data_IF_040099876461
#
_entry.id   IF_040099876461
#
_cell.length_a   1.000
_cell.length_b   1.000
_cell.length_c   1.000
_cell.angle_alpha   90.00
_cell.angle_beta   90.00
_cell.angle_gamma   90.00
#
_symmetry.space_group_name_H-M   'P 1'
#
loop_
_entity.id
_entity.type
_entity.pdbx_description
1 polymer ?
#
# COMPACT_ATOMS: atom_id res chain seq x y z
N UNK A 1 9.40 18.04 6.38
CA UNK A 1 8.50 17.87 4.67
C UNK A 1 7.29 18.11 4.65
N UNK A 2 6.84 18.54 3.29
CA UNK A 2 5.65 19.47 3.34
C UNK A 2 4.46 19.19 4.15
N UNK A 3 4.47 18.30 5.20
CA UNK A 3 3.26 17.09 5.63
C UNK A 3 3.51 17.77 6.94
N UNK A 4 4.58 17.88 7.46
CA UNK A 4 5.02 18.63 8.90
C UNK A 4 4.81 17.30 9.83
N UNK A 5 4.50 15.82 8.71
CA UNK A 5 4.92 14.88 9.98
C UNK A 5 6.50 14.52 10.37
N UNK A 6 7.24 14.67 11.66
CA UNK A 6 8.26 14.15 11.96
C UNK A 6 8.50 13.11 12.44
N UNK A 7 7.32 12.10 12.71
CA UNK A 7 7.42 11.17 13.86
C UNK A 7 6.72 9.89 12.74
N UNK A 8 7.00 9.20 11.69
CA UNK A 8 7.01 8.34 10.93
C UNK A 8 5.78 7.29 12.03
N UNK A 9 6.69 6.39 12.96
CA UNK A 9 5.65 5.51 13.63
C UNK A 9 4.36 5.54 13.31
N UNK A 10 3.65 6.54 13.77
CA UNK A 10 2.06 6.59 13.92
C UNK A 10 1.26 6.58 12.44
N UNK A 11 2.24 6.49 11.61
CA UNK A 11 1.48 6.88 10.01
C UNK A 11 1.52 5.66 9.02
N UNK A 12 0.78 5.47 8.73
CA UNK A 12 0.74 4.01 7.41
C UNK A 12 0.15 5.60 5.82
N UNK A 13 1.09 4.96 5.58
CA UNK A 13 0.74 5.79 3.95
C UNK A 13 0.36 4.76 3.01
N UNK A 14 -0.46 5.04 2.13
CA UNK A 14 -1.16 4.27 1.14
C UNK A 14 -1.34 4.95 -0.36
N UNK A 15 -0.35 4.07 -0.60
CA UNK A 15 0.15 4.71 -2.53
C UNK A 15 -0.06 3.71 -3.88
N UNK A 16 -0.38 4.24 -4.69
CA UNK A 16 -0.07 3.83 -5.88
C UNK A 16 1.13 2.79 -6.09
N UNK A 17 1.19 1.47 -6.79
CA UNK A 17 2.14 0.74 -6.82
C UNK A 17 3.05 1.42 -8.16
N UNK A 18 3.95 2.39 -7.93
CA UNK A 18 4.53 2.78 -8.79
C UNK A 18 6.10 2.69 -7.99
N UNK A 19 7.20 2.51 -9.28
CA UNK A 19 8.61 2.83 -8.65
C UNK A 19 9.41 4.35 -7.93
N UNK A 20 10.35 3.72 -7.08
CA UNK A 20 10.54 5.02 -5.96
C UNK A 20 9.23 5.64 -5.01
N UNK A 21 8.37 4.89 -5.10
CA UNK A 21 7.51 5.46 -4.01
C UNK A 21 7.64 5.22 -3.06
N UNK A 22 7.92 3.62 -2.37
CA UNK A 22 8.32 3.22 -1.55
C UNK A 22 10.04 3.95 -0.36
N UNK A 23 10.67 4.29 -1.29
CA UNK A 23 11.94 4.23 -0.79
C UNK A 23 12.01 6.14 -0.95
N UNK A 24 10.72 6.58 -1.32
CA UNK A 24 10.90 8.34 -1.04
C UNK A 24 9.42 8.01 0.42
N UNK A 25 9.00 7.95 0.11
CA UNK A 25 8.15 7.64 1.77
C UNK A 25 9.51 7.21 2.72
N UNK A 26 10.38 6.25 2.93
CA UNK A 26 11.09 5.84 3.37
C UNK A 26 12.00 6.64 4.39
N UNK A 27 12.20 7.55 3.05
CA UNK A 27 13.50 8.83 2.99
C UNK A 27 12.89 9.98 3.72
N UNK A 28 11.27 10.30 3.59
CA UNK A 28 10.70 11.37 3.67
C UNK A 28 9.93 11.25 5.39
N UNK A 29 9.94 10.08 5.53
CA UNK A 29 8.59 9.74 6.64
C UNK A 29 9.55 8.18 7.32
N UNK A 30 10.64 8.23 8.06
CA UNK A 30 11.60 7.00 8.43
C UNK A 30 10.78 6.05 9.40
N UNK A 31 10.05 5.18 9.54
CA UNK A 31 9.70 4.17 9.83
C UNK A 31 8.35 4.12 9.83
N UNK A 32 7.83 4.85 8.76
CA UNK A 32 6.48 4.71 7.99
C UNK A 32 5.83 4.03 7.46
N UNK A 33 4.81 2.93 8.44
CA UNK A 33 4.44 1.96 7.77
C UNK A 33 3.77 2.27 5.80
N UNK A 34 4.35 1.54 4.95
CA UNK A 34 3.88 1.94 3.45
C UNK A 34 2.77 0.45 3.32
N UNK A 35 1.75 0.99 2.26
CA UNK A 35 1.08 0.01 2.00
C UNK A 35 0.62 0.16 0.19
N UNK A 36 0.73 -0.65 -0.39
CA UNK A 36 -0.14 -0.13 -2.14
C UNK A 36 -1.97 -0.30 -1.60
N UNK A 37 -2.11 0.60 -2.14
CA UNK A 37 -3.94 1.10 -2.51
C UNK A 37 -4.32 -0.60 -3.30
N UNK A 38 -5.00 -1.08 -2.43
CA UNK A 38 -5.27 -2.67 -3.40
C UNK A 38 -6.52 -2.08 -4.33
N UNK A 39 -7.14 -1.19 -4.21
CA UNK A 39 -8.04 -0.53 -5.52
C UNK A 39 -7.22 -0.60 -7.15
N UNK A 40 -6.23 0.36 -6.75
CA UNK A 40 -5.04 0.20 -7.70
C UNK A 40 -4.60 -1.12 -8.18
N UNK A 41 -4.22 -1.60 -7.30
CA UNK A 41 -2.88 -3.08 -7.48
C UNK A 41 -4.44 -3.61 -7.65
N UNK A 42 -5.86 -3.67 -7.74
CA UNK A 42 -7.03 -4.55 -8.47
C UNK A 42 -7.39 -4.23 -9.90
N UNK A 43 -6.90 -2.75 -9.95
CA UNK A 43 -7.51 -2.36 -11.57
C UNK A 43 -6.68 -2.59 -12.54
N UNK A 44 -4.97 -3.20 -12.16
CA UNK A 44 -4.09 -3.66 -13.02
C UNK A 44 -4.21 -5.25 -12.94
N UNK A 45 -4.32 -5.98 -11.99
CA UNK A 45 -4.45 -7.29 -11.52
C UNK A 45 -5.56 -8.08 -12.41
N UNK A 46 -6.53 -7.20 -12.09
CA UNK A 46 -7.69 -8.03 -12.81
C UNK A 46 -7.77 -7.78 -14.53
N UNK A 47 -6.95 -6.73 -15.18
CA UNK A 47 -6.13 -6.98 -16.68
C UNK A 47 -5.59 -8.65 -16.92
N UNK A 48 -4.97 -8.96 -16.06
CA UNK A 48 -4.16 -10.22 -16.40
C UNK A 48 -5.18 -11.18 -15.75
N UNK A 49 -5.92 -11.38 -14.66
CA UNK A 49 -5.78 -11.92 -13.76
C UNK A 49 -7.53 -11.73 -13.50
N UNK A 50 -8.39 -12.54 -14.04
CA UNK A 50 -10.12 -12.41 -14.17
C UNK A 50 -10.31 -12.96 -12.74
N UNK A 51 -11.98 -13.02 -12.17
CA UNK A 51 -12.69 -14.09 -12.01
C UNK A 51 -12.97 -13.31 -10.22
N UNK A 52 -14.05 -13.61 -9.84
CA UNK A 52 -14.30 -13.46 -8.69
C UNK A 52 -13.41 -13.69 -7.69
N UNK A 53 -13.26 -15.31 -7.45
CA UNK A 53 -12.66 -16.01 -6.81
C UNK A 53 -11.28 -14.97 -6.81
N UNK A 54 -10.25 -14.85 -7.04
CA UNK A 54 -9.33 -14.16 -7.14
C UNK A 54 -9.41 -12.24 -6.86
N UNK A 55 -10.40 -11.68 -7.14
CA UNK A 55 -11.04 -10.65 -6.45
C UNK A 55 -11.03 -10.95 -4.86
N UNK A 56 -11.88 -11.94 -4.30
CA UNK A 56 -12.19 -12.07 -3.32
C UNK A 56 -10.72 -12.22 -2.40
N UNK A 57 -10.29 -13.43 -2.67
CA UNK A 57 -8.70 -13.49 -2.40
C UNK A 57 -7.78 -12.17 -1.67
N UNK A 58 -7.61 -11.15 -3.04
CA UNK A 58 -6.98 -9.99 -3.14
C UNK A 58 -7.38 -9.43 -2.00
N UNK A 59 -8.62 -9.42 -1.92
CA UNK A 59 -9.58 -8.28 -0.90
C UNK A 59 -8.99 -9.08 0.31
N UNK A 60 -9.03 -10.19 0.83
CA UNK A 60 -8.85 -11.17 1.55
C UNK A 60 -7.49 -10.67 2.45
N UNK A 61 -6.37 -10.60 1.43
CA UNK A 61 -4.64 -10.63 1.83
C UNK A 61 -5.10 -8.67 2.30
N UNK A 62 -5.30 -7.94 1.35
CA UNK A 62 -5.45 -6.46 1.65
C UNK A 62 -6.12 -6.30 3.18
N UNK A 63 -6.95 -6.91 3.77
CA UNK A 63 -7.25 -6.45 4.84
C UNK A 63 -6.92 -7.16 6.04
N UNK A 64 -5.88 -8.18 6.00
CA UNK A 64 -5.26 -9.06 6.55
C UNK A 64 -4.05 -7.64 7.45
N UNK A 65 -4.46 -7.92 8.77
CA UNK A 65 -3.59 -6.71 9.47
C UNK A 65 -1.91 -8.53 9.81
N UNK A 66 -0.54 -7.93 10.00
CA UNK A 66 -0.21 -8.30 10.40
C UNK A 66 0.13 -8.12 11.83
N UNK A 67 -0.37 -9.00 12.50
CA UNK A 67 -0.47 -8.49 14.00
C UNK A 67 1.25 -8.42 14.21
N UNK A 68 1.77 -7.74 14.74
CA UNK A 68 3.34 -7.41 15.80
C UNK A 68 3.54 -8.70 16.38
#
# INVERSE_FOLDING_TARGET
NDFGINNGLSWVFITDKHKGLIPSVETLFPGAKHRHCVRHLYNNFKLLHKGLELKQRLWAAARASTVP
#
